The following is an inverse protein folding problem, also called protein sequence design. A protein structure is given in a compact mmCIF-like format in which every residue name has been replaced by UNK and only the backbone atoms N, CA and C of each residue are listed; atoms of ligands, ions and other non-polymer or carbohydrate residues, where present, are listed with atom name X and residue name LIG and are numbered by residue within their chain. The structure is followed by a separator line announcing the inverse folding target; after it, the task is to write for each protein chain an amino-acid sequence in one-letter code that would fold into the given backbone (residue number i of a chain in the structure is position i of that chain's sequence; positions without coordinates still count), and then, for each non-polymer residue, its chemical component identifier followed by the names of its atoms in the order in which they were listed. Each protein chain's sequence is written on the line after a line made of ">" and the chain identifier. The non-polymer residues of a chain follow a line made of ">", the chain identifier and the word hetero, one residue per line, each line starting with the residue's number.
data_IF_773358955427
#
_entry.id   IF_773358955427
#
_cell.length_a   1.000
_cell.length_b   1.000
_cell.length_c   1.000
_cell.angle_alpha   90.00
_cell.angle_beta   90.00
_cell.angle_gamma   90.00
#
_symmetry.space_group_name_H-M   'P 1'
#
loop_
_entity.id
_entity.type
_entity.pdbx_description
1 polymer ?
#
# COMPACT_ATOMS: atom_id res chain seq x y z
N UNK A 1 6.11 -20.08 -7.16
CA UNK A 1 4.63 -19.85 -6.92
C UNK A 1 4.63 -18.27 -7.03
N UNK A 2 3.99 -17.62 -7.63
CA UNK A 2 3.84 -15.79 -8.09
C UNK A 2 3.23 -16.12 -6.72
N UNK A 3 3.63 -14.86 -5.53
CA UNK A 3 2.86 -14.11 -5.46
C UNK A 3 2.81 -12.20 -5.26
N UNK A 4 1.28 -11.91 -4.41
CA UNK A 4 1.48 -10.53 -4.51
C UNK A 4 0.69 -9.81 -3.15
N UNK A 5 1.16 -8.65 -2.64
CA UNK A 5 0.75 -8.11 -1.76
C UNK A 5 -0.21 -7.25 -1.81
N UNK A 6 -0.95 -7.09 -1.59
CA UNK A 6 -2.04 -6.45 -1.85
C UNK A 6 -2.62 -5.74 -0.82
N UNK A 7 -2.69 -4.13 -0.37
CA UNK A 7 -3.06 -3.28 0.47
C UNK A 7 -4.41 -2.42 -0.09
N UNK A 8 -5.84 -2.12 0.54
CA UNK A 8 -6.17 -1.06 0.61
C UNK A 8 -6.59 -0.32 1.84
N UNK A 9 -6.25 0.79 1.47
CA UNK A 9 -5.43 1.34 2.40
C UNK A 9 -7.22 2.69 2.33
N UNK A 10 -7.56 2.40 3.69
CA UNK A 10 -9.05 3.20 4.33
C UNK A 10 -8.34 4.49 5.07
N UNK A 11 -9.21 5.13 5.82
CA UNK A 11 -9.21 6.07 6.66
C UNK A 11 -8.73 5.61 7.98
N UNK A 12 -9.10 4.59 8.64
CA UNK A 12 -8.75 4.22 9.53
C UNK A 12 -7.76 2.88 9.66
N UNK A 13 -8.28 2.05 9.04
CA UNK A 13 -7.74 0.77 8.99
C UNK A 13 -6.51 0.45 7.38
N UNK A 14 -5.48 -0.29 7.04
CA UNK A 14 -5.05 -1.01 6.04
C UNK A 14 -5.20 -2.24 6.28
N UNK A 15 -6.26 -2.70 5.33
CA UNK A 15 -6.15 -4.32 5.05
C UNK A 15 -5.26 -4.67 3.99
N UNK A 16 -4.93 -5.76 4.63
CA UNK A 16 -3.72 -6.73 3.32
C UNK A 16 -4.24 -7.94 3.29
N UNK A 17 -3.64 -8.06 2.30
CA UNK A 17 -3.48 -10.16 2.02
C UNK A 17 -2.44 -10.32 1.34
N UNK A 18 -2.13 -11.42 1.16
CA UNK A 18 -0.68 -12.03 0.10
C UNK A 18 -1.86 -13.13 -0.41
N UNK A 19 -1.77 -12.78 -2.05
CA UNK A 19 -2.67 -13.48 -3.17
C UNK A 19 -1.39 -14.42 -3.83
N UNK A 20 -1.69 -15.45 -4.69
CA UNK A 20 -1.42 -15.81 -5.47
C UNK A 20 -2.39 -15.52 -6.86
N UNK A 21 -1.52 -16.13 -7.92
CA UNK A 21 -1.93 -15.85 -9.32
C UNK A 21 -3.55 -16.25 -9.69
N UNK A 22 -4.13 -16.88 -9.25
CA UNK A 22 -5.64 -17.80 -9.13
C UNK A 22 -6.35 -16.76 -8.34
N UNK A 23 -5.38 -15.84 -7.50
CA UNK A 23 -6.80 -14.52 -6.15
C UNK A 23 -6.88 -15.41 -5.17
N UNK A 24 -6.40 -16.11 -4.98
CA UNK A 24 -6.70 -17.22 -3.26
C UNK A 24 -5.66 -16.29 -2.65
N UNK A 25 -6.46 -16.09 -1.25
CA UNK A 25 -5.44 -15.64 -0.20
C UNK A 25 -4.93 -16.21 0.79
N UNK A 26 -3.51 -16.08 0.78
CA UNK A 26 -2.33 -17.13 1.42
C UNK A 26 -2.28 -16.50 3.30
N UNK A 27 -2.91 -15.70 2.89
CA UNK A 27 -2.21 -14.33 4.19
C UNK A 27 -3.47 -13.14 4.12
N UNK A 28 -4.00 -12.75 5.46
CA UNK A 28 -4.54 -11.81 5.35
C UNK A 28 -4.21 -10.85 7.19
N UNK A 29 -4.63 -9.61 7.03
CA UNK A 29 -4.22 -8.90 8.40
C UNK A 29 -4.55 -7.17 7.88
N UNK A 30 -5.05 -7.03 9.03
CA UNK A 30 -4.94 -5.18 9.33
C UNK A 30 -3.81 -4.50 10.12
N UNK A 31 -3.67 -3.66 10.09
CA UNK A 31 -2.96 -2.57 10.55
C UNK A 31 -3.81 -1.39 10.62
N UNK A 32 -3.76 -0.16 11.51
CA UNK A 32 -3.99 1.16 11.63
C UNK A 32 -3.64 1.97 10.52
N UNK A 33 -4.28 2.76 9.98
CA UNK A 33 -3.71 3.51 9.17
C UNK A 33 -3.44 4.70 9.11
N UNK A 34 -3.04 5.85 10.72
CA UNK A 34 -2.35 6.13 10.64
C UNK A 34 -2.18 7.58 9.81
N UNK A 35 -3.14 8.76 9.78
CA UNK A 35 -3.33 9.42 8.75
C UNK A 35 -2.54 11.12 9.05
N UNK A 36 -1.59 10.98 10.34
CA UNK A 36 -1.55 12.48 10.52
C UNK A 36 -0.45 13.23 9.77
N UNK A 37 0.66 12.26 9.16
CA UNK A 37 1.70 13.03 9.04
C UNK A 37 2.42 11.76 7.73
N UNK A 38 3.23 12.73 6.86
CA UNK A 38 3.59 11.19 6.41
C UNK A 38 4.98 9.77 7.21
N UNK A 39 5.51 10.20 8.03
CA UNK A 39 6.15 9.63 8.91
C UNK A 39 5.10 8.70 9.29
N UNK A 40 3.88 9.06 10.25
CA UNK A 40 3.40 7.98 10.46
C UNK A 40 2.26 7.14 9.47
N UNK A 41 2.17 7.75 7.87
CA UNK A 41 1.92 7.12 6.91
C UNK A 41 2.65 6.11 6.55
N UNK A 42 4.42 6.42 6.54
CA UNK A 42 5.15 5.54 6.22
C UNK A 42 5.43 3.92 7.02
N UNK A 43 5.48 4.53 8.47
CA UNK A 43 5.52 3.94 9.57
C UNK A 43 4.37 2.47 9.45
N UNK A 44 3.38 3.13 9.18
CA UNK A 44 1.90 2.34 8.85
C UNK A 44 2.13 0.91 7.64
N UNK A 45 2.78 1.31 6.66
CA UNK A 45 3.57 0.71 5.81
C UNK A 45 4.25 -0.39 6.13
N UNK A 46 5.44 0.25 6.87
CA UNK A 46 6.42 -0.66 7.42
C UNK A 46 6.01 -1.94 8.63
N UNK A 47 4.96 -1.45 9.22
CA UNK A 47 4.23 -2.10 9.80
C UNK A 47 2.78 -3.71 9.44
N UNK A 48 2.99 -3.25 8.26
CA UNK A 48 2.53 -4.29 6.97
C UNK A 48 3.43 -5.08 6.47
N UNK A 49 4.65 -4.60 5.98
CA UNK A 49 5.81 -5.41 5.78
C UNK A 49 6.64 -5.83 7.08
N UNK A 50 6.30 -5.78 8.35
CA UNK A 50 7.07 -6.75 9.19
C UNK A 50 5.85 -7.76 9.83
N UNK A 51 4.42 -7.61 9.46
CA UNK A 51 3.45 -8.54 9.79
C UNK A 51 3.30 -9.69 8.26
N UNK A 52 3.58 -9.40 7.62
CA UNK A 52 3.62 -10.20 6.56
C UNK A 52 4.80 -11.02 6.36
N UNK A 53 4.54 -12.93 6.65
CA UNK A 53 5.16 -13.73 6.53
C UNK A 53 5.60 -14.42 5.54
N UNK A 54 4.56 -14.54 4.81
CA UNK A 54 5.03 -14.90 3.34
C UNK A 54 5.98 -13.98 2.14
N UNK A 55 6.54 -14.78 1.29
CA UNK A 55 7.15 -13.99 0.03
C UNK A 55 6.43 -13.09 -0.84
N UNK A 56 6.81 -12.36 -1.56
CA UNK A 56 6.13 -11.81 -2.33
C UNK A 56 6.81 -11.06 -3.43
N UNK A 57 6.21 -11.69 -4.72
CA UNK A 57 6.93 -10.52 -6.47
C UNK A 57 6.71 -9.02 -6.31
N UNK A 58 5.86 -8.26 -5.77
CA UNK A 58 5.31 -6.92 -5.89
C UNK A 58 4.24 -6.89 -4.99
N UNK A 59 3.83 -5.59 -4.84
CA UNK A 59 3.10 -4.93 -4.33
C UNK A 59 1.60 -3.95 -4.76
N UNK A 60 0.97 -4.23 -4.75
CA UNK A 60 0.11 -3.19 -5.26
C UNK A 60 -0.90 -2.72 -4.38
N UNK A 61 -1.53 -1.82 -3.95
CA UNK A 61 -1.76 -0.53 -3.22
C UNK A 61 -2.94 0.43 -3.69
N UNK A 62 -4.33 0.10 -3.53
CA UNK A 62 -5.51 0.68 -3.41
C UNK A 62 -5.48 1.92 -2.27
N UNK A 63 -6.10 2.81 -3.25
CA UNK A 63 -5.55 3.89 -1.96
C UNK A 63 -6.83 5.16 -2.37
N UNK A 64 -7.17 6.50 -1.28
CA UNK A 64 -8.04 7.25 -1.63
C UNK A 64 -7.48 8.32 -2.53
N UNK A 65 -7.71 9.24 -2.93
CA UNK A 65 -7.19 10.40 -3.36
C UNK A 65 -7.34 10.05 -5.14
N UNK A 66 -6.80 11.17 -5.63
CA UNK A 66 -6.77 11.27 -7.34
C UNK A 66 -5.20 10.70 -7.68
N UNK A 67 -4.92 9.30 -8.61
CA UNK A 67 -3.93 8.29 -8.20
C UNK A 67 -3.70 8.64 -9.96
N UNK A 68 -2.79 8.94 -10.22
CA UNK A 68 -1.91 8.72 -11.66
C UNK A 68 -0.91 7.43 -11.71
N UNK A 69 -1.93 6.02 -11.66
CA UNK A 69 -1.41 4.84 -12.17
C UNK A 69 -0.36 4.53 -12.64
N UNK A 70 -0.11 5.05 -13.90
CA UNK A 70 0.80 4.89 -15.14
C UNK A 70 2.21 5.60 -14.30
N UNK A 71 2.12 6.39 -13.61
CA UNK A 71 3.09 7.29 -13.03
C UNK A 71 3.86 6.56 -11.44
N UNK A 72 3.19 6.18 -10.95
CA UNK A 72 3.02 5.81 -9.65
C UNK A 72 3.31 7.23 -8.99
N UNK A 73 1.88 7.84 -8.87
CA UNK A 73 2.24 9.27 -8.52
C UNK A 73 0.29 9.69 -7.74
N UNK A 74 0.56 10.21 -6.92
CA UNK A 74 -0.36 10.36 -6.01
C UNK A 74 -0.42 12.12 -6.17
N UNK A 75 -1.73 12.56 -6.87
CA UNK A 75 -2.17 14.11 -6.68
C UNK A 75 -2.63 14.17 -5.26
N UNK A 76 -3.50 13.76 -4.92
CA UNK A 76 -4.24 13.53 -2.99
C UNK A 76 -4.00 12.74 -2.84
N UNK A 77 -4.45 12.79 -1.65
CA UNK A 77 -4.45 11.44 -0.82
C UNK A 77 -5.67 11.01 0.03
N UNK A 78 -6.54 12.11 -0.34
CA UNK A 78 -8.08 11.76 0.74
C UNK A 78 -8.12 12.00 1.99
N UNK A 79 -8.14 10.78 2.92
CA UNK A 79 -8.14 11.38 4.41
C UNK A 79 -6.25 12.06 4.98
N UNK A 80 -5.44 11.56 4.04
CA UNK A 80 -4.44 12.02 4.07
C UNK A 80 -4.07 13.90 3.34
N UNK A 81 -4.88 14.27 4.35
CA UNK A 81 -4.78 15.84 3.54
C UNK A 81 -3.96 16.53 3.53
N UNK A 82 -2.47 15.88 4.00
CA UNK A 82 -1.04 16.76 4.10
C UNK A 82 -0.91 15.94 2.61
N UNK A 83 -1.32 15.64 1.97
CA UNK A 83 -0.78 14.48 0.67
C UNK A 83 -1.15 15.23 -0.17
N UNK A 84 0.07 15.48 -1.17
CA UNK A 84 -0.13 16.32 -1.98
C UNK A 84 1.48 16.45 -3.32
N UNK A 85 0.61 15.93 -4.75
CA UNK A 85 1.90 15.11 -5.38
C UNK A 85 2.95 14.69 -5.13
N UNK A 86 2.57 13.99 -4.67
CA UNK A 86 3.19 12.76 -3.65
C UNK A 86 3.88 11.21 -4.47
N UNK A 87 5.39 10.82 -4.63
CA UNK A 87 5.85 9.73 -5.56
C UNK A 87 5.14 8.63 -5.08
N UNK A 88 4.06 7.87 -4.58
CA UNK A 88 4.04 7.18 -3.35
C UNK A 88 4.68 5.94 -4.56
N UNK A 89 4.23 5.43 -5.62
CA UNK A 89 4.77 3.75 -5.62
C UNK A 89 6.21 3.70 -5.51
N UNK A 90 6.77 4.81 -5.78
CA UNK A 90 8.37 4.87 -5.54
C UNK A 90 8.54 4.99 -3.83
N UNK A 91 8.12 5.23 -3.32
CA UNK A 91 8.39 5.63 -1.71
C UNK A 91 7.84 4.27 -1.05
N UNK A 92 6.53 3.62 -1.85
CA UNK A 92 6.22 2.05 -1.00
C UNK A 92 6.61 1.28 -1.32
N UNK A 93 7.42 1.39 -2.51
CA UNK A 93 8.24 0.42 -3.13
C UNK A 93 9.70 0.22 -2.17
N UNK A 94 9.95 1.24 -1.69
CA UNK A 94 11.13 1.03 -1.10
C UNK A 94 10.98 0.72 0.22
N UNK A 95 10.09 0.68 1.00
CA UNK A 95 9.89 0.07 2.04
C UNK A 95 9.51 -1.18 1.90
N UNK A 96 9.00 -1.93 0.79
CA UNK A 96 8.82 -3.33 0.64
C UNK A 96 9.87 -3.72 0.33
N UNK A 97 10.71 -3.41 -0.58
CA UNK A 97 11.72 -3.77 -1.62
C UNK A 97 11.44 -4.06 -2.58
N UNK A 98 10.15 -4.29 -3.44
CA UNK A 98 9.90 -4.56 -4.23
C UNK A 98 8.89 -3.69 -5.64
N UNK A 99 9.19 -4.18 -6.82
CA UNK A 99 8.18 -3.11 -7.76
C UNK A 99 6.54 -2.84 -6.91
N UNK A 100 6.10 -1.58 -6.96
CA UNK A 100 4.68 -1.39 -6.39
C UNK A 100 4.51 -0.48 -7.69
N UNK A 101 2.55 -0.60 -7.34
CA UNK A 101 1.93 -0.12 -8.38
C UNK A 101 0.61 0.56 -7.03
N UNK A 102 0.19 1.55 -7.66
CA UNK A 102 -0.68 2.17 -6.72
C UNK A 102 -1.81 2.95 -8.12
N UNK A 103 -3.48 2.49 -7.42
CA UNK A 103 -4.94 2.90 -8.01
C UNK A 103 -5.30 3.37 -6.96
N UNK A 104 -6.41 4.41 -7.63
CA UNK A 104 -7.54 4.97 -6.92
C UNK A 104 -8.42 3.77 -6.36
N UNK A 105 -9.00 3.24 -5.39
CA UNK A 105 -10.00 2.67 -4.76
C UNK A 105 -11.19 2.91 -4.99
#
# INVERSE_FOLDING_TARGET
>A
METYLVLDIGGTFIKYALMDREGQFLERGKVPANTGSEEEMLDSRREVAKEVKGDYEGVAISMPGRIDTARGWAHTGGAFTWLSEYPAAERYGAIFGKPCTIAND
#
